data_IF_057202514677
#
_entry.id   IF_057202514677
#
_cell.length_a   1.000
_cell.length_b   1.000
_cell.length_c   1.000
_cell.angle_alpha   90.00
_cell.angle_beta   90.00
_cell.angle_gamma   90.00
#
_symmetry.space_group_name_H-M   'P 1'
#
loop_
_entity.id
_entity.type
_entity.pdbx_description
1 polymer ?
#
# COMPACT_ATOMS: atom_id res chain seq x y z
N UNK A 1 -6.98 7.17 3.64
CA UNK A 1 -7.49 7.69 2.64
C UNK A 1 -7.46 7.17 1.55
N UNK A 2 -6.81 6.24 0.07
CA UNK A 2 -7.22 4.94 -0.54
C UNK A 2 -8.60 4.20 0.09
N UNK A 3 -8.37 4.06 1.27
CA UNK A 3 -9.56 2.80 1.75
C UNK A 3 -10.57 3.67 2.15
N UNK A 4 -11.09 4.91 1.99
CA UNK A 4 -12.33 5.68 1.65
C UNK A 4 -12.69 5.94 0.62
N UNK A 5 -12.14 5.88 -0.26
CA UNK A 5 -12.76 5.89 -1.68
C UNK A 5 -12.74 4.25 -2.03
N UNK A 6 -11.99 3.75 -1.86
CA UNK A 6 -12.22 2.04 -2.32
C UNK A 6 -13.74 1.67 -1.71
N UNK A 7 -14.28 2.14 -0.53
CA UNK A 7 -15.64 1.51 0.13
C UNK A 7 -16.53 2.05 -1.14
N UNK A 8 -16.75 3.04 -1.38
CA UNK A 8 -17.52 3.77 -2.85
C UNK A 8 -17.34 2.95 -3.96
N UNK A 9 -16.49 2.39 -4.22
CA UNK A 9 -15.76 1.42 -5.86
C UNK A 9 -16.17 0.26 -5.49
N UNK A 10 -16.09 -0.75 -4.05
CA UNK A 10 -16.73 -1.42 -3.45
C UNK A 10 -18.30 -1.44 -3.20
N UNK A 11 -18.95 -0.48 -3.49
CA UNK A 11 -20.12 -0.53 -3.70
C UNK A 11 -20.88 -0.45 -4.73
N UNK A 12 -20.17 0.52 -5.76
CA UNK A 12 -20.43 0.24 -7.35
C UNK A 12 -20.19 -1.08 -7.43
N UNK A 13 -19.08 -1.63 -7.24
CA UNK A 13 -18.74 -3.26 -7.86
C UNK A 13 -19.06 -4.67 -7.13
N UNK A 14 -20.30 -4.30 -5.97
CA UNK A 14 -20.01 -5.46 -5.28
C UNK A 14 -20.38 -6.60 -6.02
N UNK A 15 -19.58 -8.20 -5.47
CA UNK A 15 -19.75 -9.34 -6.36
C UNK A 15 -20.72 -10.23 -6.13
N UNK A 16 -22.10 -9.99 -6.07
CA UNK A 16 -23.33 -10.33 -5.75
C UNK A 16 -24.11 -10.46 -6.89
N UNK A 17 -24.50 -11.54 -7.34
CA UNK A 17 -24.68 -11.80 -9.04
C UNK A 17 -26.62 -11.14 -9.16
N UNK A 18 -26.38 -10.29 -10.07
CA UNK A 18 -27.53 -9.56 -10.36
C UNK A 18 -27.59 -7.61 -9.84
N UNK A 19 -26.78 -7.63 -9.33
CA UNK A 19 -26.62 -6.41 -8.03
C UNK A 19 -26.79 -5.18 -8.92
N UNK A 20 -25.84 -5.16 -10.03
CA UNK A 20 -25.70 -4.25 -10.70
C UNK A 20 -27.16 -3.83 -11.39
N UNK A 21 -27.33 -5.00 -11.98
CA UNK A 21 -28.94 -4.76 -12.54
C UNK A 21 -30.27 -4.42 -11.89
N UNK A 22 -30.51 -4.57 -10.69
CA UNK A 22 -31.11 -4.06 -9.85
C UNK A 22 -30.86 -2.76 -9.56
N UNK A 23 -29.66 -2.35 -9.06
CA UNK A 23 -29.51 -0.98 -9.11
C UNK A 23 -29.69 -0.08 -10.42
N UNK A 24 -29.74 -0.77 -11.49
CA UNK A 24 -29.88 0.01 -12.52
C UNK A 24 -31.15 -0.14 -12.71
N UNK A 25 -31.93 -0.77 -12.25
CA UNK A 25 -33.57 -0.42 -12.09
C UNK A 25 -33.86 0.01 -11.42
N UNK A 26 -33.77 1.02 -10.48
CA UNK A 26 -33.62 1.68 -9.14
C UNK A 26 -33.54 3.27 -9.33
N UNK A 27 -31.98 2.84 -10.09
CA UNK A 27 -31.26 5.01 -9.68
C UNK A 27 -30.49 4.83 -11.14
N UNK A 28 -31.07 4.25 -12.38
CA UNK A 28 -30.72 4.62 -14.08
C UNK A 28 -29.73 3.64 -14.37
N UNK A 29 -28.62 3.66 -15.53
CA UNK A 29 -27.61 3.16 -16.15
C UNK A 29 -26.54 3.90 -15.35
N UNK A 30 -26.92 4.78 -14.99
CA UNK A 30 -25.77 5.69 -14.77
C UNK A 30 -25.45 6.04 -12.88
N UNK A 31 -26.21 4.86 -12.42
CA UNK A 31 -26.24 4.99 -10.68
C UNK A 31 -24.90 5.44 -10.06
N UNK A 32 -24.03 4.51 -11.07
CA UNK A 32 -22.20 4.44 -10.57
C UNK A 32 -21.57 5.48 -10.53
N UNK A 33 -21.97 6.81 -11.58
CA UNK A 33 -21.59 7.67 -11.55
C UNK A 33 -20.91 8.76 -10.37
N UNK A 34 -22.01 8.74 -8.83
CA UNK A 34 -21.55 9.52 -8.01
C UNK A 34 -20.44 8.91 -7.51
N UNK A 35 -20.30 7.33 -7.09
CA UNK A 35 -19.34 6.39 -6.59
C UNK A 35 -17.76 6.64 -7.41
N UNK A 36 -18.26 6.57 -8.92
CA UNK A 36 -16.70 7.01 -9.50
C UNK A 36 -16.17 8.73 -9.76
N UNK A 37 -17.12 9.36 -9.18
CA UNK A 37 -16.86 10.66 -9.04
C UNK A 37 -15.98 10.97 -7.23
N UNK A 38 -16.30 10.15 -6.20
CA UNK A 38 -15.44 9.90 -5.59
C UNK A 38 -14.02 9.02 -5.68
N UNK A 39 -13.96 7.90 -6.08
CA UNK A 39 -12.95 7.43 -6.36
C UNK A 39 -11.96 7.99 -7.36
N UNK A 40 -12.66 9.69 -8.41
CA UNK A 40 -11.38 9.83 -9.28
C UNK A 40 -10.95 11.40 -8.18
N UNK A 41 -11.98 11.56 -7.35
CA UNK A 41 -11.25 12.51 -6.32
C UNK A 41 -10.47 12.16 -5.07
N UNK A 42 -10.00 10.73 -5.61
CA UNK A 42 -9.31 10.22 -4.61
C UNK A 42 -8.15 9.24 -5.04
N UNK A 43 -8.26 8.64 -5.58
CA UNK A 43 -7.34 7.56 -6.45
C UNK A 43 -6.73 8.59 -7.94
N UNK A 44 -7.27 9.09 -8.20
CA UNK A 44 -6.63 9.70 -9.58
C UNK A 44 -6.04 11.00 -9.53
N UNK A 45 -6.00 11.40 -8.06
CA UNK A 45 -5.16 12.92 -7.77
C UNK A 45 -4.62 12.06 -6.39
N UNK A 46 -3.58 10.73 -6.44
CA UNK A 46 -3.14 9.75 -5.38
C UNK A 46 -1.78 10.82 -5.41
N UNK A 47 -0.97 11.17 -6.29
CA UNK A 47 0.13 12.00 -6.32
C UNK A 47 0.45 13.45 -5.49
N UNK A 48 -1.02 13.72 -5.26
CA UNK A 48 -0.81 15.17 -4.93
C UNK A 48 -1.24 15.26 -3.62
N UNK A 49 -1.93 14.20 -2.74
CA UNK A 49 -1.74 13.87 -1.35
C UNK A 49 -0.64 13.11 -1.39
N UNK A 50 -0.05 12.06 -1.81
CA UNK A 50 1.27 11.97 -1.43
C UNK A 50 2.23 12.81 -1.02
N UNK A 51 2.45 13.92 -2.19
CA UNK A 51 3.46 14.67 -1.66
C UNK A 51 3.00 15.46 -0.56
N UNK A 52 1.93 16.05 -0.82
CA UNK A 52 1.39 16.58 0.68
C UNK A 52 1.90 15.96 2.03
N UNK A 53 1.04 14.64 2.10
CA UNK A 53 1.30 13.87 3.48
C UNK A 53 2.44 13.67 3.81
N UNK A 54 3.64 12.98 2.75
CA UNK A 54 4.74 12.66 3.28
C UNK A 54 5.49 14.08 3.93
N UNK A 55 5.49 15.01 2.80
CA UNK A 55 5.91 16.25 3.24
C UNK A 55 5.41 17.01 4.56
N UNK A 56 4.59 17.06 4.53
CA UNK A 56 3.74 17.23 6.14
C UNK A 56 4.11 16.72 7.51
N UNK A 57 4.17 15.37 7.06
CA UNK A 57 4.71 14.13 8.40
C UNK A 57 6.06 14.35 8.45
N UNK A 58 7.22 14.57 7.48
CA UNK A 58 8.28 14.53 7.63
C UNK A 58 8.53 15.47 8.26
N UNK A 59 8.55 16.72 7.81
CA UNK A 59 8.92 18.32 8.26
C UNK A 59 8.31 18.46 9.67
N UNK A 60 6.61 18.19 9.65
CA UNK A 60 6.38 18.41 11.30
C UNK A 60 7.34 17.43 12.48
N UNK A 61 7.78 16.10 11.33
CA UNK A 61 8.42 15.72 12.78
C UNK A 61 9.87 16.08 12.72
N UNK A 62 10.48 16.91 11.97
CA UNK A 62 11.79 17.64 12.54
C UNK A 62 11.23 18.98 12.87
N UNK A 63 10.17 19.63 13.72
CA UNK A 63 9.79 20.63 14.27
C UNK A 63 9.83 21.90 13.33
N UNK A 64 10.09 21.99 11.95
CA UNK A 64 9.81 22.75 11.05
C UNK A 64 8.20 22.95 10.56
N UNK A 65 7.70 24.33 9.78
CA UNK A 65 6.72 24.63 9.59
C UNK A 65 6.03 23.34 8.32
N UNK A 66 5.64 22.73 9.18
CA UNK A 66 4.97 21.33 7.66
C UNK A 66 3.80 21.90 6.81
N UNK A 67 2.96 23.02 7.68
CA UNK A 67 1.78 23.32 5.93
C UNK A 67 2.77 24.21 5.10
N UNK A 68 4.02 25.01 5.38
CA UNK A 68 4.18 25.78 3.99
C UNK A 68 5.20 25.04 3.24
N UNK A 69 5.77 24.10 4.18
CA UNK A 69 6.42 22.77 2.88
C UNK A 69 5.64 22.43 2.15
N UNK A 70 4.63 21.85 2.70
CA UNK A 70 3.85 21.04 1.63
C UNK A 70 3.29 22.11 1.05
N UNK A 71 2.41 23.04 1.17
CA UNK A 71 1.89 23.79 -0.18
C UNK A 71 3.57 24.16 -1.23
N UNK A 72 4.92 24.52 -0.88
CA UNK A 72 6.11 24.67 -1.54
C UNK A 72 6.19 23.16 -2.55
N UNK A 73 5.78 21.91 -1.75
CA UNK A 73 5.82 20.88 -2.67
C UNK A 73 4.92 20.54 -3.33
N UNK A 74 3.75 20.99 -3.06
CA UNK A 74 2.86 20.89 -3.82
C UNK A 74 2.78 21.35 -5.21
N UNK A 75 3.52 23.02 -4.89
CA UNK A 75 3.61 23.60 -6.36
C UNK A 75 4.45 23.57 -7.18
N UNK A 76 5.58 22.60 -6.43
CA UNK A 76 6.73 22.17 -7.06
C UNK A 76 6.36 21.02 -7.58
N UNK A 77 5.75 19.77 -7.35
CA UNK A 77 5.10 19.03 -7.98
C UNK A 77 4.48 19.21 -9.57
N UNK A 78 3.34 20.32 -9.43
CA UNK A 78 2.59 20.96 -10.37
C UNK A 78 3.50 21.58 -11.15
N UNK A 79 4.52 22.80 -11.39
CA UNK A 79 5.23 23.04 -12.04
C UNK A 79 6.08 21.92 -12.58
N UNK A 80 6.46 21.18 -12.36
CA UNK A 80 6.95 20.08 -13.16
C UNK A 80 6.07 19.01 -14.08
N UNK A 81 4.85 19.06 -13.56
CA UNK A 81 3.73 18.39 -14.94
C UNK A 81 3.75 18.83 -16.16
N UNK A 82 2.98 17.60 -17.13
CA UNK A 82 2.88 18.22 -17.90
C UNK A 82 1.97 19.25 -18.65
N UNK A 83 1.82 20.85 -19.17
CA UNK A 83 1.15 21.55 -19.09
C UNK A 83 0.23 21.23 -20.31
N UNK A 84 -0.31 20.54 -21.21
CA UNK A 84 -0.67 19.90 -22.09
C UNK A 84 -0.78 18.48 -22.49
N UNK A 85 -2.00 17.88 -22.93
CA UNK A 85 -2.17 16.49 -23.56
C UNK A 85 -2.80 16.49 -25.04
N UNK A 86 -2.19 15.64 -25.63
CA UNK A 86 -2.50 15.20 -26.93
C UNK A 86 -3.80 14.10 -27.21
N UNK A 87 -4.81 14.47 -27.21
CA UNK A 87 -5.92 13.16 -27.09
C UNK A 87 -6.11 12.35 -28.35
N UNK A 88 -6.28 11.44 -28.09
CA UNK A 88 -6.71 10.43 -29.88
C UNK A 88 -6.77 10.89 -30.82
N UNK A 89 -7.54 11.82 -30.85
CA UNK A 89 -7.88 12.90 -32.15
C UNK A 89 -6.52 13.47 -32.71
N UNK A 90 -5.89 13.74 -32.15
CA UNK A 90 -4.08 14.66 -32.16
C UNK A 90 -4.29 16.12 -32.15
N UNK A 91 -5.55 16.39 -31.66
CA UNK A 91 -5.66 17.56 -30.98
C UNK A 91 -4.93 17.88 -29.58
N UNK A 92 -3.91 19.00 -29.83
CA UNK A 92 -3.60 19.24 -28.46
C UNK A 92 -4.34 20.02 -27.48
N UNK A 93 -4.74 19.67 -26.15
CA UNK A 93 -5.49 20.85 -24.78
C UNK A 93 -4.40 20.99 -24.21
N UNK A 94 -4.19 22.21 -23.77
CA UNK A 94 -3.01 22.94 -23.36
C UNK A 94 -4.07 23.33 -21.49
N UNK A 95 -2.99 24.15 -20.82
CA UNK A 95 -3.74 24.67 -19.63
C UNK A 95 -4.56 23.13 -18.89
N UNK A 96 -4.21 22.61 -18.38
CA UNK A 96 -5.22 21.46 -17.86
C UNK A 96 -3.97 20.75 -17.11
N UNK A 97 -4.65 20.43 -15.95
CA UNK A 97 -3.73 18.90 -15.16
C UNK A 97 -4.17 17.64 -15.53
N UNK A 98 -3.28 16.94 -16.02
CA UNK A 98 -3.49 15.31 -16.36
C UNK A 98 -3.80 14.31 -15.37
N UNK A 99 -5.10 14.02 -15.11
CA UNK A 99 -5.39 12.99 -14.09
C UNK A 99 -4.35 11.78 -14.03
N UNK A 100 -3.74 11.55 -15.05
CA UNK A 100 -2.82 10.20 -15.39
C UNK A 100 -1.44 10.69 -14.42
N UNK A 101 -0.91 11.69 -14.63
CA UNK A 101 0.16 12.31 -14.19
C UNK A 101 0.15 12.77 -12.28
N UNK A 102 -0.97 13.00 -12.18
CA UNK A 102 -1.62 13.43 -10.72
C UNK A 102 -2.07 12.20 -9.88
N UNK A 103 -2.38 10.91 -10.24
CA UNK A 103 -3.18 9.92 -9.91
C UNK A 103 -1.32 8.72 -9.89
N UNK A 104 -1.30 7.61 -10.01
CA UNK A 104 -0.61 6.58 -10.34
C UNK A 104 1.02 6.60 -10.84
N UNK A 105 0.69 7.49 -12.02
CA UNK A 105 1.99 7.49 -13.02
C UNK A 105 2.76 8.67 -12.06
N UNK A 106 2.46 9.20 -11.54
CA UNK A 106 3.37 10.88 -10.85
C UNK A 106 3.59 10.15 -8.99
N UNK A 107 3.25 8.96 -8.81
CA UNK A 107 3.34 8.66 -7.16
C UNK A 107 4.68 8.83 -6.81
N UNK A 108 5.58 8.10 -7.80
CA UNK A 108 7.12 8.08 -7.37
C UNK A 108 7.94 9.51 -7.69
N UNK A 109 7.50 10.11 -8.54
CA UNK A 109 7.46 11.17 -8.82
C UNK A 109 7.52 12.22 -6.91
N UNK A 110 6.04 12.55 -6.95
CA UNK A 110 5.49 13.02 -5.98
C UNK A 110 6.94 12.63 -3.97
N UNK A 111 6.75 11.32 -4.28
CA UNK A 111 7.51 10.76 -2.72
C UNK A 111 9.04 11.61 -3.03
N UNK A 112 9.58 11.45 -4.56
CA UNK A 112 10.85 12.19 -5.15
C UNK A 112 10.79 13.45 -4.37
N UNK A 113 10.01 14.72 -4.83
CA UNK A 113 9.35 15.69 -4.34
C UNK A 113 9.28 15.96 -2.93
N UNK A 114 8.72 14.98 -2.14
CA UNK A 114 8.37 15.36 -1.02
C UNK A 114 9.66 15.05 -0.09
N UNK A 115 10.86 14.02 -0.61
CA UNK A 115 11.58 14.29 0.14
C UNK A 115 12.94 15.50 0.20
N UNK A 116 12.95 15.91 -1.11
CA UNK A 116 13.68 16.84 -1.77
C UNK A 116 13.24 18.10 -0.40
N UNK A 117 11.78 18.47 -1.15
CA UNK A 117 11.51 19.52 -0.21
C UNK A 117 11.75 19.40 1.28
N UNK A 118 11.46 18.26 2.03
CA UNK A 118 11.42 18.31 3.14
C UNK A 118 12.92 18.63 3.57
N UNK A 119 13.96 17.89 3.30
CA UNK A 119 14.93 18.12 3.33
C UNK A 119 15.73 19.36 3.07
N UNK A 120 15.54 19.92 2.25
CA UNK A 120 16.00 21.45 2.00
C UNK A 120 15.25 22.48 3.15
N UNK A 121 14.25 22.38 3.07
CA UNK A 121 13.28 23.38 4.20
C UNK A 121 13.55 23.04 5.30
N UNK A 122 13.37 22.02 5.64
CA UNK A 122 14.33 21.88 7.13
C UNK A 122 15.62 21.90 7.38
N UNK A 123 16.32 22.60 6.75
CA UNK A 123 17.29 22.70 6.67
C UNK A 123 17.50 24.02 6.16
N UNK A 124 17.05 24.84 5.73
CA UNK A 124 17.01 26.18 5.45
C UNK A 124 16.54 26.82 6.99
N UNK A 125 15.63 26.42 7.59
CA UNK A 125 14.45 26.75 8.80
C UNK A 125 15.46 26.66 9.50
N UNK A 126 15.79 25.43 9.81
CA UNK A 126 17.16 25.19 11.11
C UNK A 126 18.38 26.02 11.01
N UNK A 127 19.11 26.48 9.94
CA UNK A 127 19.99 26.97 9.57
C UNK A 127 19.96 28.91 9.58
N UNK A 128 18.94 29.07 9.81
CA UNK A 128 18.23 30.17 9.53
C UNK A 128 18.04 31.43 8.13
N UNK A 129 18.37 30.55 6.79
CA UNK A 129 17.99 30.62 5.72
C UNK A 129 16.80 31.07 5.30
N UNK A 130 16.60 32.38 5.47
CA UNK A 130 15.38 33.34 5.20
C UNK A 130 15.80 34.42 5.58
N UNK A 131 14.39 35.29 4.99
CA UNK A 131 14.08 36.45 5.66
C UNK A 131 13.57 36.59 7.09
N UNK A 132 14.50 37.26 7.78
CA UNK A 132 13.96 37.33 9.57
C UNK A 132 12.72 38.13 9.12
N UNK A 133 11.66 38.58 10.04
CA UNK A 133 10.80 39.24 10.00
C UNK A 133 11.10 39.76 11.86
N UNK A 134 11.30 41.42 12.54
CA UNK A 134 11.02 41.37 13.71
C UNK A 134 10.04 40.84 14.18
N UNK A 135 10.29 40.73 16.07
CA UNK A 135 8.82 39.97 16.50
C UNK A 135 7.74 40.76 16.83
N UNK A 136 8.05 42.11 16.15
CA UNK A 136 6.57 43.02 16.08
C UNK A 136 5.49 42.18 14.84
N UNK A 137 6.06 41.32 14.02
CA UNK A 137 5.17 41.17 13.04
C UNK A 137 4.34 40.15 13.31
N UNK A 138 3.21 39.78 12.72
CA UNK A 138 2.09 38.85 13.80
C UNK A 138 3.02 37.50 12.88
N UNK A 139 2.91 36.12 13.53
CA UNK A 139 3.65 34.95 13.06
C UNK A 139 3.12 34.20 12.17
N UNK A 140 1.92 34.67 11.30
CA UNK A 140 1.81 34.22 10.10
C UNK A 140 2.43 34.84 9.11
N UNK A 141 2.47 36.03 9.29
CA UNK A 141 3.29 36.48 8.05
C UNK A 141 4.84 36.57 8.00
N UNK A 142 5.44 36.78 9.43
CA UNK A 142 6.40 36.16 9.65
C UNK A 142 7.18 34.84 8.24
N UNK A 143 5.97 34.00 9.19
CA UNK A 143 6.14 32.22 8.59
C UNK A 143 6.04 32.32 6.57
N UNK A 144 5.69 32.93 6.43
CA UNK A 144 5.43 33.57 4.78
C UNK A 144 6.73 34.22 4.07
N UNK A 145 6.90 35.31 4.77
CA UNK A 145 8.69 35.54 4.58
C UNK A 145 9.40 34.64 4.80
N UNK A 146 9.53 33.84 5.62
CA UNK A 146 10.72 32.53 6.21
C UNK A 146 10.47 31.89 4.90
N UNK A 147 9.20 31.27 4.29
CA UNK A 147 9.22 30.15 3.51
C UNK A 147 9.59 30.96 2.13
N UNK A 148 9.66 32.56 1.92
CA UNK A 148 10.34 33.15 0.54
C UNK A 148 11.57 32.21 -0.49
N UNK A 149 12.46 32.03 0.83
CA UNK A 149 14.03 31.97 0.26
C UNK A 149 13.64 30.25 -0.51
N UNK A 150 13.13 29.16 0.58
CA UNK A 150 13.28 28.10 0.35
C UNK A 150 12.44 28.03 -0.96
N UNK A 151 10.79 28.72 -1.01
CA UNK A 151 10.06 28.62 -1.93
C UNK A 151 10.80 28.79 -3.22
N UNK A 152 12.13 30.55 -3.38
CA UNK A 152 12.35 30.54 -4.71
C UNK A 152 13.49 29.23 -4.90
N UNK A 153 14.14 28.70 -4.08
CA UNK A 153 14.85 27.29 -4.27
C UNK A 153 14.24 26.51 -5.25
N UNK A 154 13.24 26.05 -4.35
CA UNK A 154 12.65 24.86 -5.38
C UNK A 154 12.01 25.38 -6.42
N UNK A 155 11.24 26.32 -6.48
CA UNK A 155 10.82 27.25 -7.92
C UNK A 155 12.09 27.37 -9.08
N UNK A 156 13.27 27.64 -8.56
CA UNK A 156 13.94 27.81 -9.74
C UNK A 156 14.86 26.43 -9.80
N UNK A 157 14.95 25.63 -9.05
CA UNK A 157 15.25 24.39 -9.43
C UNK A 157 14.43 23.63 -10.03
N UNK A 158 12.93 23.06 -10.10
CA UNK A 158 11.90 22.94 -10.75
C UNK A 158 11.87 23.44 -12.42
N UNK A 159 11.86 25.20 -12.17
CA UNK A 159 11.89 25.55 -13.52
C UNK A 159 13.15 24.82 -13.99
N UNK A 160 14.18 25.09 -13.53
CA UNK A 160 15.59 24.73 -14.72
C UNK A 160 15.62 23.03 -14.79
N UNK A 161 14.85 22.01 -14.06
CA UNK A 161 14.73 20.33 -14.54
C UNK A 161 13.57 20.51 -15.17
N UNK A 162 12.51 21.41 -15.35
CA UNK A 162 11.46 21.57 -16.51
C UNK A 162 12.19 22.05 -17.69
N UNK A 163 13.18 22.92 -17.54
CA UNK A 163 13.78 23.39 -18.67
C UNK A 163 14.62 22.80 -19.52
N UNK A 164 15.23 21.93 -18.64
CA UNK A 164 16.25 20.84 -19.37
C UNK A 164 15.48 19.35 -19.56
N UNK A 165 14.75 19.12 -19.42
CA UNK A 165 13.67 17.90 -19.92
C UNK A 165 13.09 18.63 -20.71
N UNK A 166 12.34 19.55 -21.17
CA UNK A 166 11.81 20.18 -22.10
C UNK A 166 12.78 20.27 -23.60
N UNK A 167 14.01 20.88 -23.29
CA UNK A 167 14.78 20.73 -24.70
C UNK A 167 15.65 20.18 -24.84
N UNK A 168 15.95 19.25 -23.80
CA UNK A 168 17.04 17.72 -23.98
C UNK A 168 16.45 16.66 -24.50
N UNK A 169 14.60 16.41 -24.42
CA UNK A 169 14.09 14.84 -24.56
C UNK A 169 12.59 15.47 -24.94
N UNK A 170 12.38 16.56 -25.36
CA UNK A 170 10.89 16.45 -25.39
C UNK A 170 10.08 15.82 -24.36
N UNK A 171 10.40 15.95 -23.05
CA UNK A 171 9.67 14.80 -22.00
C UNK A 171 9.46 16.00 -20.71
N UNK A 172 8.11 15.37 -19.82
CA UNK A 172 8.54 16.25 -18.17
C UNK A 172 9.52 15.08 -17.38
N UNK A 173 9.80 15.86 -16.37
CA UNK A 173 10.17 15.00 -15.33
C UNK A 173 9.39 13.77 -15.00
N UNK A 174 8.29 14.04 -14.71
CA UNK A 174 7.54 13.29 -14.41
C UNK A 174 7.08 11.47 -14.93
N UNK A 175 7.33 12.14 -16.53
CA UNK A 175 7.41 10.82 -17.58
C UNK A 175 8.73 10.27 -17.78
N UNK A 176 9.87 11.01 -17.05
CA UNK A 176 11.36 10.63 -17.33
C UNK A 176 11.55 9.62 -16.61
N UNK A 177 10.68 10.16 -14.79
CA UNK A 177 11.30 9.14 -13.57
C UNK A 177 10.30 7.95 -13.44
N UNK A 178 8.77 8.24 -14.54
CA UNK A 178 8.00 7.37 -14.90
C UNK A 178 8.27 6.04 -15.99
N UNK A 179 9.45 6.59 -16.90
CA UNK A 179 9.97 5.48 -17.77
C UNK A 179 11.17 4.77 -16.73
N UNK A 180 12.19 5.51 -16.41
CA UNK A 180 13.33 4.92 -15.99
C UNK A 180 13.32 4.29 -14.53
N UNK A 181 12.24 4.73 -13.75
CA UNK A 181 12.03 4.37 -12.12
C UNK A 181 10.84 3.26 -12.31
N UNK A 182 10.08 3.92 -12.41
CA UNK A 182 8.49 3.32 -12.03
C UNK A 182 7.81 2.32 -12.87
N UNK A 183 8.26 2.65 -13.77
CA UNK A 183 7.97 1.18 -14.88
C UNK A 183 8.69 0.24 -14.58
N UNK A 184 9.93 0.07 -14.75
CA UNK A 184 10.98 -0.80 -14.37
C UNK A 184 10.69 -1.34 -12.95
N UNK A 185 10.44 -0.78 -11.48
CA UNK A 185 10.42 -1.09 -10.32
C UNK A 185 9.19 -2.36 -10.33
N UNK A 186 7.87 -1.27 -11.08
CA UNK A 186 6.55 -2.01 -11.22
C UNK A 186 6.44 -3.42 -11.98
N UNK A 187 7.67 -3.35 -13.14
CA UNK A 187 7.48 -4.47 -13.72
C UNK A 187 8.18 -6.03 -12.83
N UNK A 188 9.32 -5.41 -12.11
CA UNK A 188 10.20 -6.22 -11.20
C UNK A 188 9.18 -6.71 -10.36
N UNK A 189 8.56 -6.17 -9.49
CA UNK A 189 7.74 -6.26 -8.24
C UNK A 189 6.31 -7.48 -8.79
N UNK A 190 6.32 -7.04 -9.80
CA UNK A 190 5.10 -7.46 -10.63
C UNK A 190 4.96 -9.08 -11.18
N UNK A 191 6.29 -9.30 -10.79
CA UNK A 191 7.02 -10.94 -11.05
C UNK A 191 7.08 -11.90 -9.51
N UNK A 192 6.70 -12.99 -10.25
CA UNK A 192 6.73 -13.95 -9.19
C UNK A 192 7.57 -13.64 -7.52
N UNK A 193 9.03 -13.79 -8.39
CA UNK A 193 10.33 -13.60 -7.46
C UNK A 193 10.59 -12.30 -6.66
N UNK A 194 9.76 -11.45 -7.77
CA UNK A 194 9.70 -9.68 -6.58
C UNK A 194 8.89 -9.66 -5.51
N UNK A 195 7.56 -10.55 -5.84
CA UNK A 195 6.39 -10.67 -4.98
C UNK A 195 7.08 -11.52 -3.87
N UNK A 196 7.62 -12.80 -4.23
CA UNK A 196 8.56 -13.62 -2.84
C UNK A 196 9.54 -12.75 -2.37
N UNK A 197 10.53 -11.94 -3.10
CA UNK A 197 11.63 -11.30 -1.89
C UNK A 197 10.73 -9.79 -0.71
N UNK A 198 9.73 -9.34 -1.72
CA UNK A 198 8.93 -8.32 -0.74
C UNK A 198 8.02 -9.65 -0.03
N UNK A 199 7.46 -10.52 0.38
CA UNK A 199 6.99 -11.06 1.43
C UNK A 199 7.94 -11.98 2.55
N UNK A 200 9.10 -12.11 1.76
CA UNK A 200 10.09 -12.34 2.78
C UNK A 200 10.33 -11.75 3.03
N UNK A 201 11.16 -10.59 2.73
CA UNK A 201 11.67 -9.58 3.47
C UNK A 201 10.80 -8.76 4.80
N UNK A 202 9.47 -9.16 4.43
CA UNK A 202 8.05 -8.76 5.46
C UNK A 202 8.50 -9.41 6.59
N UNK A 203 8.47 -10.97 6.62
CA UNK A 203 8.72 -11.72 7.27
C UNK A 203 10.12 -11.78 8.18
N UNK A 204 11.06 -11.56 7.58
CA UNK A 204 12.25 -11.99 7.85
C UNK A 204 12.57 -10.47 8.73
N UNK A 205 12.17 -9.52 8.78
CA UNK A 205 12.44 -8.24 9.46
C UNK A 205 11.58 -8.17 10.32
N UNK A 206 10.22 -8.38 10.44
CA UNK A 206 9.07 -8.47 11.71
C UNK A 206 10.07 -10.00 12.60
N UNK A 207 10.70 -11.01 12.02
CA UNK A 207 10.76 -12.03 13.12
C UNK A 207 12.32 -11.44 13.88
N UNK A 208 12.91 -10.26 13.05
CA UNK A 208 14.17 -9.54 13.55
C UNK A 208 13.82 -9.00 14.92
N UNK A 209 12.38 -8.59 14.62
CA UNK A 209 12.06 -7.52 16.06
C UNK A 209 11.54 -5.41 15.11
N UNK A 210 12.08 -6.17 13.89
CA UNK A 210 11.69 -4.93 12.92
C UNK A 210 10.17 -4.93 12.12
N UNK A 211 9.55 -4.11 12.66
CA UNK A 211 8.05 -4.62 11.98
C UNK A 211 7.99 -4.25 10.05
N UNK A 212 8.48 -5.24 9.54
CA UNK A 212 8.56 -5.51 8.33
C UNK A 212 7.72 -4.90 7.43
N UNK A 213 6.23 -5.29 7.40
CA UNK A 213 5.22 -4.50 6.80
C UNK A 213 5.20 -3.85 6.66
N UNK A 214 6.04 -2.71 8.06
CA UNK A 214 5.81 -1.49 7.47
C UNK A 214 7.01 -0.73 6.50
N UNK A 215 7.93 -1.49 7.17
CA UNK A 215 9.93 -0.66 6.58
C UNK A 215 9.33 -1.12 5.14
N UNK A 216 8.92 -2.47 5.02
CA UNK A 216 8.81 -2.89 3.35
C UNK A 216 8.31 -2.30 2.14
N UNK A 217 6.67 -2.10 3.04
CA UNK A 217 5.79 -1.45 3.03
C UNK A 217 5.91 0.26 2.63
N UNK A 218 6.83 0.96 3.42
CA UNK A 218 6.93 1.93 2.94
C UNK A 218 7.81 2.26 1.54
N UNK A 219 8.00 1.56 0.96
CA UNK A 219 8.44 1.37 -0.22
C UNK A 219 8.16 0.86 -1.75
N UNK A 220 7.16 -0.41 -0.89
CA UNK A 220 6.67 -1.34 -2.18
C UNK A 220 5.54 -0.91 -2.24
N UNK A 221 4.50 -0.66 -1.20
CA UNK A 221 3.25 -0.07 -1.43
C UNK A 221 2.80 0.49 -2.09
N UNK A 222 3.37 1.93 -2.40
CA UNK A 222 3.03 2.94 -4.06
C UNK A 222 2.83 1.88 -5.21
N UNK A 223 4.10 0.96 -5.62
CA UNK A 223 4.23 0.82 -6.35
C UNK A 223 3.15 -1.07 -6.75
N UNK A 224 2.76 -1.32 -5.86
CA UNK A 224 1.55 -2.31 -5.40
C UNK A 224 0.37 -1.42 -5.68
N UNK A 225 0.05 -0.46 -5.23
CA UNK A 225 -1.31 0.37 -5.23
C UNK A 225 -0.99 1.01 -7.19
N UNK A 226 -0.01 0.98 -7.30
CA UNK A 226 -0.16 1.83 -9.06
C UNK A 226 -0.51 0.37 -9.49
N UNK A 227 0.11 -0.88 -9.60
CA UNK A 227 -0.66 -1.84 -10.44
C UNK A 227 -2.12 -1.96 -10.08
N UNK A 228 -2.49 -2.31 -8.84
CA UNK A 228 -3.93 -1.82 -8.51
C UNK A 228 -4.57 -0.81 -9.41
N UNK A 229 -3.68 0.25 -9.78
CA UNK A 229 -4.70 1.42 -10.07
C UNK A 229 -4.72 1.06 -11.99
N UNK A 230 -3.55 0.97 -12.45
CA UNK A 230 -3.13 0.56 -13.88
C UNK A 230 -4.19 -1.03 -14.19
N UNK A 231 -4.78 -1.73 -13.33
CA UNK A 231 -5.69 -2.81 -13.46
C UNK A 231 -6.94 -2.07 -13.62
N UNK A 232 -7.05 -0.80 -12.97
CA UNK A 232 -8.90 -0.01 -13.00
C UNK A 232 -8.12 0.74 -13.93
N UNK A 233 -7.19 1.10 -14.43
CA UNK A 233 -7.42 2.01 -15.64
C UNK A 233 -7.99 0.95 -17.04
N UNK A 234 -7.67 -0.31 -16.80
CA UNK A 234 -7.44 -1.10 -17.66
C UNK A 234 -9.42 -1.75 -18.17
N UNK A 235 -10.02 -1.81 -17.06
CA UNK A 235 -11.57 -1.67 -16.99
C UNK A 235 -12.23 -0.37 -17.33
N UNK A 236 -11.91 0.44 -17.03
CA UNK A 236 -12.29 1.90 -17.08
C UNK A 236 -11.94 2.32 -18.78
N UNK A 237 -11.14 1.47 -19.52
CA UNK A 237 -11.18 1.92 -21.08
C UNK A 237 -12.03 0.49 -21.67
N UNK A 238 -12.97 -0.89 -20.63
CA UNK A 238 -13.75 -1.57 -21.17
C UNK A 238 -12.84 -3.10 -21.43
N UNK A 239 -11.38 -3.43 -21.24
CA UNK A 239 -10.78 -4.42 -20.99
C UNK A 239 -11.12 -5.50 -20.12
N UNK A 240 -11.16 -6.93 -20.48
CA UNK A 240 -10.81 -7.65 -19.53
C UNK A 240 -9.78 -7.53 -18.46
N UNK A 241 -9.70 -7.83 -16.86
CA UNK A 241 -8.11 -8.17 -16.51
C UNK A 241 -7.75 -9.60 -16.71
N UNK A 242 -9.11 -10.56 -16.93
CA UNK A 242 -8.55 -12.11 -16.88
C UNK A 242 -7.96 -12.66 -18.19
N UNK A 243 -7.09 -13.21 -18.09
CA UNK A 243 -6.03 -13.51 -18.97
C UNK A 243 -5.76 -12.08 -20.04
N UNK A 244 -5.51 -11.35 -19.34
CA UNK A 244 -4.64 -10.10 -20.13
C UNK A 244 -3.17 -9.86 -19.53
N UNK A 245 -2.75 -9.70 -20.64
CA UNK A 245 -1.24 -9.69 -20.55
C UNK A 245 -0.57 -8.48 -19.67
N UNK A 246 -1.86 -7.50 -19.94
CA UNK A 246 -1.32 -5.69 -19.64
C UNK A 246 -1.57 -5.62 -17.96
N UNK A 247 -2.34 -6.49 -17.53
CA UNK A 247 -2.78 -6.99 -16.09
C UNK A 247 -1.92 -7.18 -15.02
N UNK A 248 -1.94 -6.48 -14.31
CA UNK A 248 -0.55 -6.80 -12.97
C UNK A 248 -1.14 -7.55 -12.12
N UNK A 249 -0.76 -9.23 -11.40
CA UNK A 249 -0.75 -10.01 -10.84
C UNK A 249 -0.72 -9.41 -9.18
N UNK A 250 0.70 -8.85 -9.30
CA UNK A 250 1.02 -8.38 -7.65
C UNK A 250 0.73 -7.27 -7.33
N UNK A 251 -0.30 -7.24 -7.00
CA UNK A 251 -1.47 -5.33 -6.16
C UNK A 251 -1.28 -5.75 -5.22
N UNK A 252 -1.35 -4.81 -4.10
CA UNK A 252 -1.43 -4.17 -2.99
C UNK A 252 -2.52 -5.13 -2.46
N UNK A 253 -3.90 -5.64 -2.55
CA UNK A 253 -4.72 -6.54 -2.07
C UNK A 253 -4.49 -8.09 -2.23
N UNK A 254 -2.95 -8.38 -3.13
CA UNK A 254 -2.24 -9.78 -3.36
C UNK A 254 -1.52 -9.66 -1.62
N UNK A 255 -0.93 -9.04 -1.59
CA UNK A 255 0.48 -8.66 -0.35
C UNK A 255 -0.18 -8.59 1.19
N UNK A 256 -1.60 -7.63 1.10
CA UNK A 256 -2.33 -7.58 2.01
C UNK A 256 -3.11 -7.98 2.50
N UNK A 257 -3.87 -8.84 1.37
CA UNK A 257 -5.04 -9.32 1.69
C UNK A 257 -5.19 -10.89 1.96
N UNK A 258 -4.55 -11.37 0.45
CA UNK A 258 -4.20 -12.86 0.80
C UNK A 258 -2.75 -13.47 1.38
N UNK A 259 -1.84 -12.59 1.52
CA UNK A 259 -1.07 -13.30 1.85
C UNK A 259 -0.44 -12.87 3.41
N UNK A 260 -1.40 -11.67 4.43
CA UNK A 260 -1.26 -11.43 5.32
C UNK A 260 -2.68 -12.08 5.99
N UNK A 261 -3.34 -13.37 6.06
CA UNK A 261 -4.77 -12.92 6.56
C UNK A 261 -4.05 -13.80 8.19
N UNK A 262 -4.92 -12.94 8.62
CA UNK A 262 -4.76 -13.04 10.13
C UNK A 262 -3.34 -11.65 10.94
N UNK A 263 -3.04 -11.17 9.96
CA UNK A 263 -1.76 -10.46 10.59
C UNK A 263 -0.33 -11.35 9.45
N UNK A 264 1.18 -10.33 9.37
CA UNK A 264 1.80 -11.07 9.19
C UNK A 264 2.66 -12.35 9.79
N UNK A 265 3.32 -12.85 8.49
CA UNK A 265 2.64 -14.18 8.75
C UNK A 265 2.12 -15.70 8.14
N UNK A 266 0.70 -14.77 8.18
CA UNK A 266 -0.90 -15.63 8.14
C UNK A 266 -0.92 -15.63 9.12
N UNK A 267 -0.81 -15.06 10.33
CA UNK A 267 -0.86 -16.09 11.61
C UNK A 267 -2.30 -16.86 12.05
N UNK A 268 -3.11 -16.35 11.43
CA UNK A 268 -4.39 -17.01 11.88
C UNK A 268 -4.68 -18.41 11.38
N UNK A 269 -3.49 -19.08 10.83
CA UNK A 269 -3.24 -20.74 10.74
C UNK A 269 -2.69 -21.47 11.56
N UNK A 270 -1.74 -20.35 12.64
CA UNK A 270 -0.78 -20.74 13.63
C UNK A 270 -2.02 -20.53 14.86
N UNK A 271 -2.61 -20.08 15.15
CA UNK A 271 -3.87 -19.65 15.74
C UNK A 271 -5.06 -20.78 15.55
N UNK A 272 -5.36 -21.18 14.40
CA UNK A 272 -6.62 -22.45 14.38
C UNK A 272 -5.65 -23.42 14.50
N UNK A 273 -4.23 -23.71 13.93
CA UNK A 273 -3.28 -25.10 14.71
C UNK A 273 -3.10 -25.36 15.99
N UNK A 274 -3.53 -24.44 16.68
CA UNK A 274 -3.31 -24.31 18.34
C UNK A 274 -4.34 -24.62 18.88
N UNK A 275 -5.56 -23.59 18.85
CA UNK A 275 -6.35 -23.37 19.40
C UNK A 275 -7.48 -24.73 20.00
N UNK A 276 -7.48 -25.45 19.35
CA UNK A 276 -8.24 -26.58 19.91
C UNK A 276 -6.49 -27.71 20.40
N UNK A 277 -5.35 -28.05 20.20
CA UNK A 277 -4.60 -29.20 19.89
C UNK A 277 -3.27 -28.42 21.40
N UNK A 278 -3.27 -27.63 21.68
CA UNK A 278 -2.09 -27.30 22.49
C UNK A 278 -2.15 -27.53 23.97
N UNK A 279 -1.75 -28.06 24.81
CA UNK A 279 -1.84 -28.56 26.65
C UNK A 279 -1.30 -27.89 27.61
N UNK A 280 -0.17 -26.71 26.95
CA UNK A 280 0.33 -25.79 27.92
C UNK A 280 -0.88 -24.75 28.67
N UNK A 281 -1.24 -24.45 29.85
CA UNK A 281 -2.00 -23.45 29.84
C UNK A 281 -1.48 -22.14 29.73
N UNK A 282 -0.88 -21.85 29.54
CA UNK A 282 0.05 -20.63 28.81
C UNK A 282 -0.09 -20.28 27.60
N UNK A 283 0.37 -21.21 26.90
CA UNK A 283 -0.12 -21.32 25.36
C UNK A 283 -1.50 -21.05 25.23
N UNK A 284 -2.72 -21.68 25.97
CA UNK A 284 -4.08 -21.71 25.45
C UNK A 284 -4.59 -20.67 26.24
N UNK A 285 -3.99 -20.13 27.14
CA UNK A 285 -4.63 -18.09 27.51
C UNK A 285 -4.75 -17.44 26.69
N UNK A 286 -3.12 -16.91 26.20
CA UNK A 286 -2.32 -16.75 24.78
C UNK A 286 -3.44 -17.11 23.56
N UNK A 287 -3.42 -18.09 23.28
CA UNK A 287 -4.21 -18.05 21.79
C UNK A 287 -5.62 -18.10 21.64
N UNK A 288 -6.40 -17.98 23.28
CA UNK A 288 -7.53 -17.53 23.07
C UNK A 288 -8.13 -15.93 23.65
N UNK A 289 -6.79 -15.21 24.11
CA UNK A 289 -6.56 -13.84 24.10
C UNK A 289 -6.95 -13.39 22.28
N UNK A 290 -5.83 -13.74 21.54
CA UNK A 290 -5.12 -13.46 20.67
C UNK A 290 -6.17 -13.44 19.16
N UNK A 291 -7.07 -15.24 19.62
CA UNK A 291 -7.87 -15.49 18.53
C UNK A 291 -9.23 -14.34 18.09
N UNK A 292 -9.71 -13.88 18.98
CA UNK A 292 -10.63 -12.81 18.42
C UNK A 292 -9.78 -11.39 17.58
N UNK A 293 -9.26 -10.69 18.04
CA UNK A 293 -7.72 -9.98 17.15
C UNK A 293 -7.28 -10.23 15.97
N UNK A 294 -7.02 -11.80 15.87
CA UNK A 294 -6.11 -12.41 14.72
C UNK A 294 -7.32 -12.76 13.57
N UNK A 295 -8.88 -12.58 13.93
CA UNK A 295 -9.61 -12.67 13.12
C UNK A 295 -10.07 -11.33 12.23
N UNK A 296 -9.45 -9.95 13.05
CA UNK A 296 -9.04 -9.26 11.98
C UNK A 296 -8.62 -8.80 11.83
N UNK A 297 -7.29 -9.40 11.56
CA UNK A 297 -5.34 -9.57 11.17
C UNK A 297 -5.06 -8.87 12.04
N UNK A 298 -5.14 -8.60 13.42
CA UNK A 298 -4.79 -8.15 14.79
C UNK A 298 -4.06 -9.36 15.27
N UNK A 299 -2.60 -9.27 14.98
CA UNK A 299 -1.76 -10.47 15.72
C UNK A 299 -0.39 -10.20 16.57
N UNK A 300 -0.66 -8.47 17.05
CA UNK A 300 0.62 -8.43 18.06
C UNK A 300 0.17 -9.15 19.17
N UNK A 301 -1.03 -9.45 19.63
CA UNK A 301 -0.74 -10.09 21.12
C UNK A 301 -0.29 -11.40 20.78
N UNK A 302 -0.44 -12.13 19.94
CA UNK A 302 0.46 -13.74 19.61
C UNK A 302 1.66 -13.14 19.46
N UNK A 303 2.23 -12.28 18.69
CA UNK A 303 3.65 -11.93 18.52
C UNK A 303 4.54 -11.66 19.43
N UNK A 304 4.50 -11.09 20.46
CA UNK A 304 4.36 -10.59 21.38
C UNK A 304 4.29 -11.76 22.91
N UNK A 305 2.92 -12.32 22.91
CA UNK A 305 2.64 -13.75 23.96
C UNK A 305 3.27 -14.78 23.54
N UNK A 306 3.73 -14.99 22.26
CA UNK A 306 4.45 -16.36 21.68
C UNK A 306 5.33 -15.41 21.14
N UNK A 307 6.86 -15.63 22.06
CA UNK A 307 8.03 -14.88 21.43
C UNK A 307 8.36 -15.50 19.97
N UNK A 308 7.72 -14.82 19.15
CA UNK A 308 8.05 -15.19 17.55
C UNK A 308 9.48 -14.79 17.04
N UNK A 309 9.43 -13.26 17.54
CA UNK A 309 10.88 -12.71 17.66
C UNK A 309 12.10 -13.25 18.17
N UNK A 310 12.87 -13.69 16.89
CA UNK A 310 14.48 -14.05 17.09
C UNK A 310 14.05 -15.75 17.74
N UNK A 311 12.88 -16.54 17.46
CA UNK A 311 12.25 -17.92 17.65
C UNK A 311 12.90 -18.30 16.63
N UNK A 312 13.63 -19.07 16.39
CA UNK A 312 14.21 -19.75 15.21
C UNK A 312 13.35 -20.99 14.89
N UNK A 313 12.23 -21.48 15.77
CA UNK A 313 11.38 -22.47 15.72
C UNK A 313 10.52 -22.21 14.59
N UNK A 314 10.12 -21.10 15.04
CA UNK A 314 9.11 -19.92 14.05
C UNK A 314 9.48 -19.46 13.30
N UNK A 315 10.66 -19.32 12.86
CA UNK A 315 11.19 -18.15 11.48
C UNK A 315 10.53 -19.30 10.26
N UNK A 316 11.10 -20.30 10.38
CA UNK A 316 10.47 -21.56 8.85
C UNK A 316 9.19 -21.02 8.78
N UNK A 317 7.87 -20.81 9.46
CA UNK A 317 6.69 -21.03 9.04
C UNK A 317 6.51 -19.79 8.40
N UNK A 318 7.04 -18.74 9.53
CA UNK A 318 6.61 -17.35 9.59
C UNK A 318 6.83 -16.89 8.37
N UNK A 319 8.15 -17.20 7.50
CA UNK A 319 8.47 -16.68 6.45
C UNK A 319 7.72 -17.61 5.00
N UNK A 320 7.74 -19.14 5.50
CA UNK A 320 7.41 -20.06 4.15
C UNK A 320 5.74 -19.88 4.02
N UNK A 321 4.81 -19.80 4.58
CA UNK A 321 3.39 -19.90 4.67
C UNK A 321 2.99 -18.33 3.84
N UNK A 322 3.74 -17.63 4.31
CA UNK A 322 3.11 -15.94 3.20
C UNK A 322 3.44 -16.31 1.92
N UNK A 323 4.80 -17.27 1.57
CA UNK A 323 5.41 -17.49 0.37
C UNK A 323 4.53 -17.88 -0.27
N UNK A 324 4.20 -19.20 0.08
CA UNK A 324 3.43 -20.41 -0.24
C UNK A 324 1.93 -19.89 -0.58
N UNK A 325 1.24 -18.99 0.17
CA UNK A 325 -0.11 -18.10 0.24
C UNK A 325 -0.07 -17.36 -1.04
N UNK A 326 1.33 -16.40 -1.22
CA UNK A 326 1.40 -15.68 -2.68
C UNK A 326 1.63 -16.93 -3.80
N UNK A 327 2.02 -18.33 -3.40
CA UNK A 327 2.23 -18.71 -5.02
C UNK A 327 1.00 -19.77 -5.15
N UNK A 328 0.08 -19.76 -4.52
CA UNK A 328 -1.50 -19.97 -4.37
C UNK A 328 -1.95 -19.00 -4.83
N UNK A 329 -2.10 -18.04 -4.56
CA UNK A 329 -2.98 -16.75 -4.53
C UNK A 329 -1.92 -16.08 -6.93
N UNK A 330 -1.24 -16.55 -6.97
CA UNK A 330 -0.30 -15.85 -8.05
C UNK A 330 -0.96 -17.07 -8.91
N UNK A 331 -0.87 -18.14 -9.04
CA UNK A 331 -1.25 -19.08 -9.56
C UNK A 331 -2.63 -19.04 -9.86
N UNK A 332 -3.73 -18.93 -8.72
CA UNK A 332 -4.97 -18.75 -8.95
C UNK A 332 -5.33 -17.20 -10.44
N UNK A 333 -4.46 -16.65 -9.97
CA UNK A 333 -4.78 -15.45 -11.13
C UNK A 333 -3.98 -16.01 -12.38
N UNK A 334 -3.40 -15.96 -12.38
CA UNK A 334 -2.26 -16.61 -14.06
C UNK A 334 -3.26 -17.57 -14.67
N UNK A 335 -3.85 -18.46 -13.91
CA UNK A 335 -4.74 -19.33 -14.51
C UNK A 335 -5.87 -19.27 -14.86
N UNK A 336 -6.22 -17.90 -14.35
CA UNK A 336 -7.67 -17.41 -14.54
C UNK A 336 -8.47 -17.61 -13.79
N UNK A 337 -8.48 -18.72 -12.49
CA UNK A 337 -9.66 -18.55 -11.97
C UNK A 337 -9.70 -17.68 -10.48
N UNK A 338 -9.20 -16.67 -10.58
CA UNK A 338 -9.34 -15.48 -10.02
C UNK A 338 -9.22 -14.79 -10.65
N UNK A 339 -9.40 -13.50 -11.15
CA UNK A 339 -9.36 -12.30 -11.65
C UNK A 339 -8.06 -11.14 -11.13
N UNK A 340 -7.30 -10.54 -11.95
CA UNK A 340 -6.44 -9.16 -10.89
C UNK A 340 -6.92 -8.57 -10.49
N UNK A 341 -6.79 -8.01 -9.46
CA UNK A 341 -7.47 -6.94 -8.31
C UNK A 341 -6.86 -5.88 -8.61
N UNK A 342 -8.19 -4.96 -9.43
CA UNK A 342 -8.19 -3.49 -9.44
C UNK A 342 -8.01 -2.49 -8.26
N UNK A 343 -8.38 -0.92 -8.49
CA UNK A 343 -8.40 -0.05 -7.18
C UNK A 343 -9.30 -0.53 -6.33
N UNK A 344 -10.16 -1.35 -6.17
CA UNK A 344 -10.96 -1.69 -5.20
C UNK A 344 -10.21 -2.51 -4.02
N UNK A 345 -10.22 -1.87 -2.95
CA UNK A 345 -9.61 -2.44 -1.45
C UNK A 345 -10.77 -2.02 -0.11
N UNK A 346 -10.72 -3.39 0.92
CA UNK A 346 -11.05 -3.46 1.91
C UNK A 346 -10.22 -2.91 3.13
N UNK A 347 -11.03 -2.49 4.60
CA UNK A 347 -10.31 -2.25 5.64
C UNK A 347 -9.21 -3.80 5.96
N UNK A 348 -7.78 -2.97 5.97
CA UNK A 348 -6.75 -4.26 6.50
C UNK A 348 -7.68 -5.24 7.47
N UNK A 349 -8.86 -4.65 8.24
CA UNK A 349 -9.47 -5.31 9.36
C UNK A 349 -10.55 -6.67 8.90
N UNK A 350 -10.61 -6.35 7.48
CA UNK A 350 -11.79 -6.93 7.11
C UNK A 350 -11.13 -8.36 7.64
N UNK A 351 -12.03 -9.04 8.08
CA UNK A 351 -11.84 -10.78 8.30
C UNK A 351 -11.63 -11.55 6.74
N UNK A 352 -10.37 -12.54 6.87
CA UNK A 352 -10.51 -13.54 5.51
C UNK A 352 -11.70 -14.40 5.09
N UNK A 353 -11.94 -14.70 4.34
CA UNK A 353 -12.69 -15.09 3.74
C UNK A 353 -13.96 -14.19 3.15
N UNK A 354 -14.07 -13.29 3.94
CA UNK A 354 -14.75 -12.04 3.36
C UNK A 354 -14.08 -10.94 2.74
N UNK A 355 -13.05 -10.44 3.22
CA UNK A 355 -12.12 -10.29 2.49
C UNK A 355 -11.99 -10.92 0.92
N UNK A 356 -11.58 -11.81 0.85
CA UNK A 356 -11.65 -12.48 -0.70
C UNK A 356 -12.96 -12.29 -1.19
N UNK A 357 -13.71 -12.96 -0.67
CA UNK A 357 -15.38 -12.69 -1.35
C UNK A 357 -15.83 -10.98 -1.69
N UNK A 358 -15.60 -10.18 -1.08
CA UNK A 358 -15.83 -8.78 -1.32
C UNK A 358 -14.66 -7.96 -2.57
N UNK A 359 -13.62 -8.60 -2.45
CA UNK A 359 -12.74 -8.26 -3.60
C UNK A 359 -12.47 -9.43 -4.75
N UNK A 360 -12.82 -10.40 -5.14
CA UNK A 360 -12.88 -11.77 -6.07
C UNK A 360 -14.15 -12.42 -6.30
N UNK A 361 -15.12 -11.96 -5.74
CA UNK A 361 -16.52 -12.88 -4.84
C UNK A 361 -16.03 -14.88 -4.21
N UNK A 362 -16.81 -15.41 -5.26
CA UNK A 362 -16.57 -16.88 -4.25
C UNK A 362 -15.00 -17.54 -4.58
N UNK A 363 -14.19 -17.18 -5.56
CA UNK A 363 -12.90 -17.60 -6.02
C UNK A 363 -12.17 -16.88 -4.87
N UNK A 364 -11.95 -15.75 -4.63
CA UNK A 364 -11.68 -15.20 -3.86
C UNK A 364 -11.72 -15.66 -2.22
N UNK A 365 -12.70 -15.86 -2.01
CA UNK A 365 -12.97 -16.60 -0.24
C UNK A 365 -12.34 -17.70 -0.83
N UNK A 366 -12.90 -18.82 -1.81
CA UNK A 366 -12.09 -20.41 -1.62
C UNK A 366 -10.46 -19.75 -2.06
N UNK A 367 -9.83 -18.92 -2.26
CA UNK A 367 -8.64 -19.38 -2.72
C UNK A 367 -7.99 -18.42 -1.08
N UNK A 368 -8.70 -17.86 -0.39
CA UNK A 368 -8.41 -17.45 1.05
C UNK A 368 -8.69 -19.02 2.14
N UNK A 369 -9.63 -19.66 1.92
CA UNK A 369 -9.78 -20.87 2.94
C UNK A 369 -8.43 -21.46 2.55
N UNK A 370 -8.15 -22.06 1.40
CA UNK A 370 -6.71 -22.72 0.51
C UNK A 370 -5.21 -22.38 1.17
N UNK A 371 -5.49 -21.14 1.39
CA UNK A 371 -4.34 -20.39 1.92
C UNK A 371 -4.28 -20.68 3.63
N UNK A 372 -5.33 -20.32 4.58
CA UNK A 372 -5.72 -20.81 5.66
C UNK A 372 -5.51 -22.47 6.25
N UNK A 373 -6.22 -23.00 5.58
CA UNK A 373 -5.77 -24.42 5.61
C UNK A 373 -4.62 -25.03 5.39
N UNK A 374 -3.25 -24.58 3.97
CA UNK A 374 -2.14 -24.76 3.84
C UNK A 374 -1.42 -24.23 5.03
N UNK A 375 -1.95 -22.80 5.51
CA UNK A 375 -1.08 -22.40 6.79
C UNK A 375 -1.35 -23.36 8.16
N UNK A 376 -2.31 -23.51 8.26
CA UNK A 376 -2.87 -24.20 9.70
C UNK A 376 -2.08 -25.60 9.54
N UNK A 377 -2.04 -26.45 8.42
CA UNK A 377 -1.16 -27.47 8.47
C UNK A 377 0.43 -26.97 8.23
N UNK A 378 0.56 -26.20 7.39
CA UNK A 378 2.26 -25.53 8.34
C UNK A 378 2.82 -25.36 9.26
N UNK A 379 1.99 -24.88 9.92
CA UNK A 379 2.15 -24.46 11.99
C UNK A 379 2.16 -25.59 12.58
N UNK A 380 1.05 -26.26 11.91
CA UNK A 380 0.32 -27.53 13.27
C UNK A 380 1.85 -28.28 13.86
N UNK A 381 2.52 -28.44 13.06
CA UNK A 381 4.22 -29.20 14.17
C UNK A 381 4.92 -27.79 14.64
N UNK A 382 5.46 -26.65 14.46
CA UNK A 382 5.99 -26.34 14.93
C UNK A 382 5.04 -25.66 16.00
N UNK A 383 4.07 -25.64 16.28
CA UNK A 383 3.18 -24.92 17.01
C UNK A 383 2.80 -26.15 18.46
N UNK A 384 2.79 -27.54 18.02
CA UNK A 384 3.59 -28.36 18.99
C UNK A 384 4.75 -28.73 19.70
N UNK A 385 5.52 -27.87 18.49
CA UNK A 385 7.03 -28.50 19.15
C UNK A 385 7.17 -27.43 20.31
N UNK A 386 6.49 -26.11 19.78
CA UNK A 386 6.58 -24.87 20.84
C UNK A 386 5.19 -25.02 21.99
N UNK A 387 4.49 -25.91 22.16
CA UNK A 387 3.62 -26.46 23.08
C UNK A 387 4.25 -27.50 24.18
N UNK A 388 5.05 -28.14 23.39
CA UNK A 388 5.66 -29.10 24.28
C UNK A 388 6.91 -28.78 24.96
N UNK A 389 7.53 -27.54 24.99
CA UNK A 389 9.05 -26.78 25.22
C UNK A 389 8.27 -25.93 26.37
N UNK A 390 6.83 -25.32 26.20
CA UNK A 390 5.82 -24.59 27.34
C UNK A 390 5.59 -25.49 28.37
N UNK A 391 5.00 -26.52 27.86
CA UNK A 391 4.39 -27.70 28.99
C UNK A 391 5.20 -28.16 29.99
N UNK A 392 6.99 -28.16 29.18
CA UNK A 392 7.91 -28.27 30.05
C UNK A 392 8.31 -27.75 31.38
N UNK A 393 8.35 -26.45 31.03
CA UNK A 393 8.62 -25.31 31.57
C UNK A 393 7.68 -24.97 32.99
N UNK A 394 6.51 -25.33 32.75
CA UNK A 394 5.43 -24.93 33.47
C UNK A 394 5.95 -26.48 34.27
N UNK A 395 6.20 -27.42 34.37
CA UNK A 395 6.13 -28.10 35.23
C UNK A 395 7.50 -28.38 36.08
N UNK A 396 8.21 -27.31 35.58
CA UNK A 396 9.69 -27.43 36.63
C UNK A 396 10.71 -28.12 35.59
N UNK A 397 10.38 -29.13 34.74
CA UNK A 397 11.56 -29.76 33.84
C UNK A 397 12.44 -28.34 33.13
N UNK A 398 13.74 -28.11 33.66
CA UNK A 398 14.84 -27.76 32.78
C UNK A 398 15.22 -28.27 31.73
N UNK A 399 15.30 -28.05 30.82
CA UNK A 399 16.09 -27.85 29.40
C UNK A 399 17.74 -28.60 29.42
N UNK A 400 17.99 -29.48 29.41
CA UNK A 400 18.83 -30.50 29.77
C UNK A 400 19.93 -29.81 28.28
#
# INVERSE_FOLDING_TARGET
>A
FTICGSVFLLIANLPIPGYGEFMASIFGNDWTAPFNAVAGGTFNVLALIVVVAITYKFVGNEGCDASMASILALSTLLILMPPSLVTENGQLVGDIIPKAWVGSNGVITAIIIAFFVSYVFCYCEKNNVGIKMPDSVPQGVARAFTALVPGMIFFTVASVLYGLCHYLGAITLPELIFKIIQTPLQGLSDTLAGGSVIVALQGILFWAGVHGPNVVGGVVSPLLIANSLDNQHLIDIGMSLINNPEAKIITAQVNDVFVKSGGCGLTLGLLLSGIFTVKSQQMKSLLKMAFVPGLFNINEPLIFGLPIVFNPYLLVPFVLVPLIALFVTYFSISMGFMSPFSAVQVPWTTPPIIAGFLLNGWQGAVVQIINLAISTAIYFPFVRAQDKAMLKEEQGEKEE
#
